data_IF_638414811320
#
_entry.id   IF_638414811320
#
_cell.length_a   1.000
_cell.length_b   1.000
_cell.length_c   1.000
_cell.angle_alpha   90.00
_cell.angle_beta   90.00
_cell.angle_gamma   90.00
#
_symmetry.space_group_name_H-M   'P 1'
#
loop_
_entity.id
_entity.type
_entity.pdbx_description
1 polymer ?
#
# COMPACT_ATOMS: atom_id res chain seq x y z
N UNK A 1 -14.48 -12.40 -17.38
CA UNK A 1 -15.11 -12.48 -16.29
C UNK A 1 -16.27 -11.62 -15.62
N UNK A 2 -16.83 -11.41 -14.29
CA UNK A 2 -17.88 -10.64 -14.59
C UNK A 2 -17.34 -9.72 -13.34
N UNK A 3 -17.78 -8.10 -13.22
CA UNK A 3 -17.16 -6.95 -12.58
C UNK A 3 -17.62 -7.61 -10.67
N UNK A 4 -18.73 -8.16 -10.91
CA UNK A 4 -19.11 -8.56 -9.47
C UNK A 4 -19.20 -9.81 -9.40
N UNK A 5 -17.95 -10.29 -8.54
CA UNK A 5 -18.43 -11.94 -8.20
C UNK A 5 -18.73 -12.15 -6.41
N UNK A 6 -19.64 -13.36 -6.37
CA UNK A 6 -20.54 -13.29 -5.13
C UNK A 6 -19.28 -14.14 -4.54
N UNK A 7 -19.31 -13.88 -2.99
CA UNK A 7 -18.19 -14.51 -2.38
C UNK A 7 -18.70 -15.99 -1.52
N UNK A 8 -17.40 -16.55 -2.09
CA UNK A 8 -17.66 -18.10 -2.00
C UNK A 8 -18.07 -18.93 -0.77
N UNK A 9 -17.66 -18.21 0.36
CA UNK A 9 -18.09 -18.41 1.97
C UNK A 9 -18.86 -17.63 2.34
N UNK A 10 -19.75 -17.73 3.53
CA UNK A 10 -20.43 -16.76 4.61
C UNK A 10 -19.35 -15.79 5.19
N UNK A 11 -19.49 -14.77 5.26
CA UNK A 11 -18.07 -13.67 5.82
C UNK A 11 -17.47 -12.54 4.63
N UNK A 12 -16.63 -12.06 5.03
CA UNK A 12 -15.87 -11.18 4.31
C UNK A 12 -14.54 -11.74 4.40
N UNK A 13 -14.05 -11.93 2.92
CA UNK A 13 -12.66 -11.98 2.45
C UNK A 13 -12.04 -11.82 3.46
N UNK A 14 -10.94 -12.77 3.31
CA UNK A 14 -9.65 -13.13 4.20
C UNK A 14 -8.82 -11.49 4.25
N UNK A 15 -8.48 -10.57 5.41
CA UNK A 15 -8.09 -9.58 5.26
C UNK A 15 -7.27 -9.38 6.70
N UNK A 16 -6.48 -8.77 7.03
CA UNK A 16 -5.73 -8.10 8.19
C UNK A 16 -5.76 -6.54 8.41
N UNK A 17 -5.85 -6.41 9.41
CA UNK A 17 -5.60 -4.81 9.98
C UNK A 17 -4.38 -3.56 9.36
N UNK A 18 -4.00 -2.89 9.51
CA UNK A 18 -2.74 -2.31 9.43
C UNK A 18 -2.05 -2.52 10.01
N UNK A 19 -2.13 -2.48 11.53
CA UNK A 19 -1.62 -2.73 12.30
C UNK A 19 -0.54 -4.17 11.87
N UNK A 20 -1.32 -4.76 12.55
CA UNK A 20 -1.27 -6.61 12.24
C UNK A 20 -0.56 -6.33 10.97
N UNK A 21 -0.35 -5.66 9.34
CA UNK A 21 0.16 -5.78 8.71
C UNK A 21 1.87 -5.48 8.86
N UNK A 22 2.13 -4.18 9.41
CA UNK A 22 3.41 -3.54 10.32
C UNK A 22 3.67 -4.48 10.88
N UNK A 23 3.55 -4.93 11.83
CA UNK A 23 3.78 -6.23 13.12
C UNK A 23 4.55 -7.51 12.36
N UNK A 24 3.78 -7.72 11.04
CA UNK A 24 4.19 -9.07 10.15
C UNK A 24 5.16 -8.67 9.01
N UNK A 25 5.34 -7.18 8.62
CA UNK A 25 6.80 -6.93 7.68
C UNK A 25 7.54 -6.22 8.63
N UNK A 26 7.18 -5.85 9.90
CA UNK A 26 8.24 -5.96 11.15
C UNK A 26 9.07 -6.97 11.32
N UNK A 27 8.48 -8.18 11.41
CA UNK A 27 9.69 -9.42 11.47
C UNK A 27 9.57 -10.19 10.41
N UNK A 28 10.91 -10.44 9.83
CA UNK A 28 11.31 -10.67 8.77
C UNK A 28 10.69 -12.01 8.43
N UNK A 29 9.59 -11.95 7.89
CA UNK A 29 8.58 -12.99 7.07
C UNK A 29 9.35 -14.35 6.45
N UNK A 30 9.10 -15.76 6.80
CA UNK A 30 9.36 -16.63 5.66
C UNK A 30 9.23 -16.50 4.30
N UNK A 31 7.89 -15.34 4.14
CA UNK A 31 8.02 -15.17 2.76
C UNK A 31 6.93 -14.25 2.61
N UNK A 32 7.17 -13.01 2.22
CA UNK A 32 6.47 -11.99 2.03
C UNK A 32 4.48 -12.05 0.99
N UNK A 33 4.83 -13.49 0.51
CA UNK A 33 3.81 -13.77 -0.47
C UNK A 33 2.67 -14.18 0.94
N UNK A 34 2.32 -14.87 1.72
CA UNK A 34 1.48 -14.86 2.77
C UNK A 34 1.36 -14.06 3.61
N UNK A 35 1.58 -12.58 3.27
CA UNK A 35 0.57 -11.72 3.84
C UNK A 35 -0.50 -11.54 3.17
N UNK A 36 -1.46 -11.30 4.28
CA UNK A 36 -2.69 -11.47 3.72
C UNK A 36 -3.60 -9.57 3.33
N UNK A 37 -4.22 -9.57 2.61
CA UNK A 37 -4.23 -8.01 2.12
C UNK A 37 -4.83 -7.20 3.32
N UNK A 38 -4.66 -5.96 2.90
CA UNK A 38 -4.99 -4.89 3.86
C UNK A 38 -6.08 -4.34 4.26
N UNK A 39 -6.86 -4.21 5.02
CA UNK A 39 -8.14 -3.24 5.08
C UNK A 39 -7.51 -1.98 5.05
N UNK A 40 -8.21 -1.41 4.58
CA UNK A 40 -8.15 0.53 4.58
C UNK A 40 -9.31 0.62 4.78
N UNK A 41 -10.56 0.10 5.43
CA UNK A 41 -11.59 1.05 5.67
C UNK A 41 -12.76 -0.05 5.57
N UNK A 42 -13.54 -0.19 7.12
CA UNK A 42 -14.74 -0.63 7.14
C UNK A 42 -15.82 0.33 7.53
N UNK A 43 -17.19 -0.29 6.82
CA UNK A 43 -18.49 1.09 7.19
C UNK A 43 -19.50 -0.12 7.33
N UNK A 44 -20.20 0.25 8.02
CA UNK A 44 -21.44 -0.80 8.28
C UNK A 44 -22.57 0.18 8.25
N UNK A 45 -24.07 -0.67 7.76
CA UNK A 45 -24.92 0.03 7.50
C UNK A 45 -25.25 0.71 6.06
N UNK A 46 -24.36 -0.16 5.32
CA UNK A 46 -23.92 0.68 3.73
C UNK A 46 -24.90 -0.10 2.87
N UNK A 47 -25.57 0.46 2.28
CA UNK A 47 -27.04 0.08 0.98
C UNK A 47 -26.24 0.14 -0.03
N UNK A 48 -26.01 -1.26 -0.86
CA UNK A 48 -25.63 -1.03 -2.17
C UNK A 48 -26.77 -1.32 -3.09
N UNK A 49 -26.85 -0.26 -4.46
CA UNK A 49 -27.75 -0.55 -5.33
C UNK A 49 -26.47 -0.74 -6.70
N UNK A 50 -27.30 -1.65 -7.51
CA UNK A 50 -27.12 -1.63 -8.82
C UNK A 50 -27.51 -0.95 -10.25
N UNK A 51 -26.77 -0.14 -11.50
CA UNK A 51 -27.91 -0.30 -12.34
C UNK A 51 -27.08 -0.73 -13.54
N UNK A 52 -27.73 -1.30 -14.85
CA UNK A 52 -28.77 -2.10 -14.32
C UNK A 52 -28.65 -3.00 -12.72
N UNK A 53 -29.46 -4.16 -12.30
CA UNK A 53 -29.97 -4.81 -11.17
C UNK A 53 -29.44 -5.85 -11.41
N UNK A 54 -28.75 -6.69 -10.35
CA UNK A 54 -27.97 -7.98 -10.67
C UNK A 54 -28.58 -8.94 -10.44
N UNK A 55 -29.35 -9.86 -11.01
CA UNK A 55 -29.81 -11.23 -10.37
C UNK A 55 -29.42 -11.84 -9.34
N UNK A 56 -29.88 -12.27 -8.34
CA UNK A 56 -29.29 -12.78 -6.79
C UNK A 56 -28.56 -12.03 -5.96
N UNK A 57 -28.38 -11.02 -6.24
CA UNK A 57 -27.26 -9.64 -5.99
C UNK A 57 -28.41 -8.67 -4.81
N UNK A 58 -29.97 -8.77 -5.55
CA UNK A 58 -30.33 -7.49 -5.35
C UNK A 58 -31.60 -8.11 -3.89
N UNK A 59 -30.54 -7.40 -2.46
CA UNK A 59 -30.80 -7.35 -1.56
C UNK A 59 -31.31 -5.46 -1.65
N UNK A 60 -32.11 -4.80 -0.89
CA UNK A 60 -32.43 -3.34 -0.75
C UNK A 60 -31.68 -3.18 0.50
N UNK A 61 -31.31 -4.66 1.55
CA UNK A 61 -31.10 -4.88 3.12
C UNK A 61 -29.36 -3.83 2.98
N UNK A 62 -29.55 -3.12 4.22
CA UNK A 62 -28.01 -2.71 4.75
C UNK A 62 -27.17 -3.48 5.24
N UNK A 63 -25.65 -3.42 4.69
CA UNK A 63 -25.17 -4.48 4.90
C UNK A 63 -23.55 -3.58 5.57
N UNK A 64 -22.66 -4.81 5.55
CA UNK A 64 -21.18 -4.33 5.57
C UNK A 64 -20.17 -4.15 4.67
N UNK A 65 -19.63 -2.92 4.28
CA UNK A 65 -18.69 -2.46 3.29
C UNK A 65 -17.54 -2.56 3.68
N UNK A 66 -16.08 -3.53 2.91
CA UNK A 66 -15.14 -3.67 3.19
C UNK A 66 -13.82 -3.24 2.04
N UNK A 67 -13.30 -2.10 2.17
CA UNK A 67 -11.97 -1.90 1.84
C UNK A 67 -11.13 -2.50 1.68
N UNK A 68 -10.91 -3.66 1.02
CA UNK A 68 -9.57 -4.16 0.89
C UNK A 68 -8.59 -3.88 -0.07
N UNK A 69 -7.12 -3.77 -0.07
CA UNK A 69 -6.77 -3.78 -0.91
C UNK A 69 -6.43 -4.22 -1.97
N UNK A 70 -7.02 -5.87 -2.02
CA UNK A 70 -7.23 -6.75 -2.64
C UNK A 70 -8.26 -6.82 -3.47
N UNK A 71 -9.61 -5.95 -3.01
CA UNK A 71 -10.71 -6.14 -3.61
C UNK A 71 -11.71 -5.26 -2.46
N UNK A 72 -13.26 -4.56 -3.70
CA UNK A 72 -14.02 -4.17 -2.62
C UNK A 72 -14.78 -5.39 -2.04
N UNK A 73 -15.29 -5.48 -1.35
CA UNK A 73 -16.28 -6.64 -0.50
C UNK A 73 -17.36 -5.62 0.23
N UNK A 74 -18.76 -6.33 -0.06
CA UNK A 74 -19.81 -6.01 0.30
C UNK A 74 -20.50 -7.40 0.76
N UNK A 75 -20.76 -7.10 1.93
CA UNK A 75 -21.70 -8.15 2.76
C UNK A 75 -23.00 -7.80 3.94
N UNK A 76 -23.53 -8.74 3.50
CA UNK A 76 -24.90 -8.86 4.43
C UNK A 76 -25.16 -9.21 5.28
N UNK A 77 -26.25 -8.93 6.40
CA UNK A 77 -26.85 -9.71 7.70
C UNK A 77 -26.46 -10.87 7.12
N UNK A 78 -27.16 -11.70 6.35
CA UNK A 78 -27.32 -12.86 6.17
C UNK A 78 -26.28 -13.94 5.89
N UNK A 79 -25.39 -13.28 6.30
CA UNK A 79 -23.31 -13.59 5.45
C UNK A 79 -23.35 -13.50 3.80
N UNK A 80 -24.45 -13.87 3.35
CA UNK A 80 -23.99 -13.54 1.71
C UNK A 80 -23.49 -11.99 1.11
N UNK A 81 -22.75 -12.52 0.18
CA UNK A 81 -22.23 -10.91 -0.21
C UNK A 81 -21.53 -10.69 -1.57
N UNK A 82 -20.68 -10.41 -2.36
CA UNK A 82 -20.18 -10.12 -3.73
C UNK A 82 -18.49 -9.39 -3.43
N UNK A 83 -17.93 -9.01 -4.01
CA UNK A 83 -16.23 -8.76 -4.02
C UNK A 83 -16.15 -7.99 -5.97
N UNK A 84 -15.54 -7.10 -5.85
CA UNK A 84 -15.53 -6.30 -6.78
C UNK A 84 -14.04 -6.35 -6.89
N UNK A 85 -13.05 -6.54 -7.93
CA UNK A 85 -11.79 -6.06 -8.15
C UNK A 85 -11.61 -4.46 -8.71
N UNK A 86 -10.04 -4.06 -8.28
CA UNK A 86 -9.65 -2.61 -8.65
C UNK A 86 -9.99 -2.03 -9.64
N UNK A 87 -9.35 -3.39 -10.78
CA UNK A 87 -9.04 -2.80 -12.23
C UNK A 87 -10.80 -2.77 -13.07
N UNK A 88 -11.85 -3.47 -12.26
CA UNK A 88 -13.01 -3.61 -12.96
C UNK A 88 -13.75 -2.47 -12.37
N UNK A 89 -13.33 -1.50 -11.37
CA UNK A 89 -13.55 -0.43 -11.22
C UNK A 89 -13.29 0.85 -12.34
N UNK A 90 -13.88 1.15 -13.34
CA UNK A 90 -13.70 2.10 -14.25
C UNK A 90 -13.29 3.52 -13.51
N UNK A 91 -14.50 3.83 -12.48
CA UNK A 91 -14.15 5.23 -12.31
C UNK A 91 -14.79 5.03 -10.68
N UNK A 92 -14.45 5.59 -9.84
CA UNK A 92 -15.22 6.01 -9.00
C UNK A 92 -15.43 7.77 -8.52
N UNK A 93 -16.66 8.48 -8.09
CA UNK A 93 -16.84 9.27 -7.91
C UNK A 93 -17.73 9.74 -6.09
N UNK A 94 -17.48 11.45 -5.90
CA UNK A 94 -18.15 11.42 -4.32
C UNK A 94 -19.83 12.01 -5.05
N UNK A 95 -20.94 11.16 -5.46
CA UNK A 95 -22.37 11.52 -5.82
C UNK A 95 -23.01 12.42 -4.59
N UNK A 96 -23.87 13.56 -4.49
CA UNK A 96 -24.66 14.37 -3.41
C UNK A 96 -26.07 14.46 -4.40
N UNK A 97 -26.89 13.49 -4.62
CA UNK A 97 -27.89 13.51 -5.19
C UNK A 97 -29.36 13.95 -3.92
N UNK A 98 -29.83 13.64 -4.44
CA UNK A 98 -31.33 13.61 -4.02
C UNK A 98 -31.49 12.65 -2.66
N UNK A 99 -31.11 11.79 -2.98
CA UNK A 99 -30.77 9.80 -1.72
C UNK A 99 -29.61 10.76 -0.75
N UNK A 100 -28.99 11.73 -1.23
CA UNK A 100 -27.90 12.54 -0.20
C UNK A 100 -26.40 11.85 -0.45
N UNK A 101 -25.66 12.17 0.25
CA UNK A 101 -24.50 12.12 0.10
C UNK A 101 -23.75 10.11 -0.23
N UNK A 102 -23.29 9.93 -1.73
CA UNK A 102 -23.28 8.97 -2.04
C UNK A 102 -21.81 8.62 -2.89
N UNK A 103 -21.07 7.33 -2.84
CA UNK A 103 -20.21 7.33 -3.86
C UNK A 103 -20.73 6.55 -4.78
N UNK A 104 -20.46 6.73 -5.97
CA UNK A 104 -20.99 6.26 -7.52
C UNK A 104 -19.51 5.74 -8.14
N UNK A 105 -20.21 4.58 -8.71
CA UNK A 105 -18.70 3.32 -9.23
C UNK A 105 -18.97 2.94 -10.51
N UNK A 106 -18.48 3.35 -11.47
CA UNK A 106 -18.68 2.64 -12.75
C UNK A 106 -17.97 1.40 -13.07
N UNK A 107 -18.51 0.31 -13.33
CA UNK A 107 -17.94 -1.17 -13.51
C UNK A 107 -17.66 -1.39 -15.00
N UNK A 108 -16.71 -2.03 -15.24
CA UNK A 108 -16.54 -2.59 -16.49
C UNK A 108 -16.92 -4.05 -16.08
N UNK A 109 -18.24 -4.01 -16.98
CA UNK A 109 -18.05 -5.81 -17.41
C UNK A 109 -18.12 -6.75 -18.40
N UNK A 110 -17.06 -5.95 -19.19
CA UNK A 110 -16.22 -6.55 -20.66
C UNK A 110 -15.70 -8.09 -20.22
N UNK A 111 -16.48 -8.95 -21.01
CA UNK A 111 -15.98 -10.42 -20.62
C UNK A 111 -14.75 -10.68 -20.56
N UNK A 112 -14.12 -9.58 -21.24
CA UNK A 112 -12.20 -9.87 -21.98
C UNK A 112 -11.37 -9.23 -21.17
N UNK A 113 -12.11 -8.70 -20.19
CA UNK A 113 -10.95 -8.17 -18.95
C UNK A 113 -11.03 -6.18 -18.95
N UNK A 114 -10.93 -5.87 -18.01
CA UNK A 114 -10.63 -4.35 -17.96
C UNK A 114 -9.61 -3.67 -19.44
N UNK A 115 -10.47 -2.85 -20.09
CA UNK A 115 -9.90 -1.96 -21.30
C UNK A 115 -9.78 -2.26 -22.57
N UNK A 116 -10.56 -4.32 -22.33
CA UNK A 116 -10.31 -4.96 -23.64
C UNK A 116 -11.94 -4.34 -24.37
N UNK A 117 -11.56 -3.33 -25.41
CA UNK A 117 -12.44 -2.50 -26.34
C UNK A 117 -12.81 -3.70 -26.93
N UNK A 118 -13.76 -4.23 -27.50
CA UNK A 118 -14.16 -5.32 -28.27
C UNK A 118 -14.24 -4.50 -29.99
N UNK A 119 -13.78 -4.88 -31.14
CA UNK A 119 -13.59 -4.58 -32.63
C UNK A 119 -14.59 -3.65 -33.08
N UNK A 120 -15.71 -3.26 -31.63
CA UNK A 120 -17.17 -2.62 -32.77
C UNK A 120 -17.15 -1.82 -31.62
N UNK A 121 -16.71 -0.97 -32.04
CA UNK A 121 -17.25 0.89 -30.98
C UNK A 121 -18.33 1.38 -31.10
N UNK A 122 -19.66 0.51 -31.71
CA UNK A 122 -20.90 0.90 -31.19
C UNK A 122 -21.36 0.36 -29.61
N UNK A 123 -20.58 -1.02 -29.67
CA UNK A 123 -21.23 -1.37 -28.47
C UNK A 123 -20.27 -1.48 -26.90
N UNK A 124 -19.39 -0.51 -26.78
CA UNK A 124 -18.85 -0.03 -25.22
C UNK A 124 -19.59 0.00 -24.18
N UNK A 125 -20.78 1.11 -24.81
CA UNK A 125 -21.18 1.59 -23.57
C UNK A 125 -22.57 0.55 -22.97
N UNK A 126 -22.43 -0.57 -24.13
CA UNK A 126 -23.39 -1.41 -23.02
C UNK A 126 -22.82 -2.66 -21.93
N UNK A 127 -21.73 -2.53 -21.98
CA UNK A 127 -21.11 -3.56 -21.25
C UNK A 127 -20.77 -2.83 -19.87
N UNK A 128 -20.94 -1.86 -19.20
CA UNK A 128 -20.96 -0.80 -17.96
C UNK A 128 -22.02 -0.83 -17.40
N UNK A 129 -21.51 -0.95 -15.79
CA UNK A 129 -22.19 -0.95 -14.97
C UNK A 129 -22.11 0.00 -14.04
N UNK A 130 -23.50 0.31 -13.49
CA UNK A 130 -23.07 1.45 -11.85
C UNK A 130 -23.56 1.06 -10.94
N UNK A 131 -22.43 1.50 -9.90
CA UNK A 131 -22.95 0.57 -8.97
C UNK A 131 -22.95 2.12 -7.52
N UNK A 132 -24.05 2.19 -7.03
CA UNK A 132 -23.72 3.39 -5.98
C UNK A 132 -24.21 2.73 -4.12
N UNK A 133 -22.74 2.98 -3.77
CA UNK A 133 -22.86 2.91 -2.11
C UNK A 133 -23.36 4.07 -1.24
N UNK A 134 -23.93 3.58 -0.30
CA UNK A 134 -25.19 4.69 -0.26
C UNK A 134 -24.77 4.78 1.59
N UNK A 135 -24.25 5.13 2.12
CA UNK A 135 -23.77 4.87 3.81
C UNK A 135 -24.98 5.70 4.72
N UNK A 136 -25.31 5.12 5.74
CA UNK A 136 -26.08 5.95 6.51
C UNK A 136 -25.82 6.96 7.10
N UNK A 137 -24.69 6.96 7.29
CA UNK A 137 -23.60 8.24 7.98
C UNK A 137 -23.31 8.70 6.41
N UNK A 138 -23.50 10.27 6.65
CA UNK A 138 -23.14 11.28 5.48
C UNK A 138 -21.54 11.42 5.36
N UNK A 139 -21.26 11.35 6.90
CA UNK A 139 -19.55 11.91 7.03
C UNK A 139 -18.74 10.86 6.83
N UNK A 140 -18.96 8.99 6.51
CA UNK A 140 -18.21 7.86 6.47
C UNK A 140 -18.48 7.96 4.64
N UNK A 141 -19.19 9.19 3.98
CA UNK A 141 -18.80 9.55 2.41
C UNK A 141 -17.35 9.59 1.98
N UNK A 142 -16.65 10.56 2.81
CA UNK A 142 -15.20 11.46 2.35
C UNK A 142 -14.28 9.86 2.48
N UNK A 143 -14.47 9.20 3.64
CA UNK A 143 -13.35 8.29 4.13
C UNK A 143 -13.40 7.00 3.15
N UNK A 144 -14.53 6.38 2.99
CA UNK A 144 -14.60 5.88 2.23
C UNK A 144 -14.06 5.98 0.75
N UNK A 145 -14.83 7.38 0.04
CA UNK A 145 -13.63 7.44 -0.95
C UNK A 145 -12.28 7.74 -1.36
N UNK A 146 -11.60 7.95 -0.19
CA UNK A 146 -10.30 8.35 0.24
C UNK A 146 -9.99 6.89 0.09
N UNK A 147 -10.19 6.01 0.86
CA UNK A 147 -9.85 4.74 0.41
C UNK A 147 -9.96 3.81 -0.46
N UNK A 148 -11.00 3.58 -1.54
CA UNK A 148 -11.31 3.75 -2.57
C UNK A 148 -10.01 3.78 -3.61
N UNK A 149 -9.88 5.17 -3.49
CA UNK A 149 -8.95 5.93 -4.29
C UNK A 149 -7.33 5.35 -4.10
N UNK A 150 -7.04 5.10 -2.62
CA UNK A 150 -5.75 4.79 -2.43
C UNK A 150 -5.61 3.26 -3.02
N UNK A 151 -6.65 2.23 -2.71
CA UNK A 151 -6.43 0.81 -3.12
C UNK A 151 -6.87 1.01 -4.94
N UNK A 152 -7.63 1.90 -5.68
CA UNK A 152 -7.12 1.55 -7.15
C UNK A 152 -5.86 2.11 -7.35
N UNK A 153 -5.37 3.25 -7.07
CA UNK A 153 -3.70 3.36 -7.04
C UNK A 153 -2.80 2.51 -6.77
N UNK A 154 -3.06 1.29 -6.40
CA UNK A 154 -2.28 -0.05 -6.36
C UNK A 154 -2.57 -1.03 -7.10
N UNK A 155 -3.39 -0.94 -8.12
CA UNK A 155 -3.82 -1.67 -9.40
C UNK A 155 -3.93 -1.06 -10.56
N UNK A 156 -2.94 -0.74 -10.62
CA UNK A 156 -2.52 0.48 -12.50
C UNK A 156 -2.97 -0.24 -13.46
N UNK A 157 -3.61 -0.09 -14.89
CA UNK A 157 -4.10 -0.93 -15.31
C UNK A 157 -3.13 -1.50 -16.02
N UNK A 158 -3.30 -3.12 -16.68
CA UNK A 158 -2.40 -3.66 -17.15
C UNK A 158 -1.76 -3.15 -18.75
N UNK A 159 -2.87 -2.63 -19.53
CA UNK A 159 -2.74 -1.57 -20.85
C UNK A 159 -2.22 -0.81 -20.82
N UNK A 160 -1.80 0.58 -19.65
CA UNK A 160 -0.98 1.37 -19.59
C UNK A 160 0.48 1.56 -19.52
N UNK A 161 0.81 0.37 -19.71
CA UNK A 161 2.33 -0.02 -19.98
C UNK A 161 2.34 -0.17 -21.64
N UNK A 162 2.10 0.02 -22.70
CA UNK A 162 2.80 0.28 -23.85
C UNK A 162 2.32 1.44 -24.61
N UNK A 163 1.94 2.90 -24.15
CA UNK A 163 2.28 3.64 -24.42
C UNK A 163 3.46 5.00 -24.04
N UNK A 164 4.78 4.36 -24.35
CA UNK A 164 5.80 4.98 -24.30
C UNK A 164 5.30 6.08 -25.55
N UNK A 165 4.50 6.95 -25.68
CA UNK A 165 4.73 7.30 -27.05
C UNK A 165 5.14 8.92 -27.17
N UNK A 166 6.54 9.33 -26.02
CA UNK A 166 6.81 10.75 -25.93
C UNK A 166 8.04 10.30 -25.72
N UNK A 167 9.01 9.90 -26.23
CA UNK A 167 10.48 9.80 -26.74
C UNK A 167 10.67 10.61 -28.51
N UNK A 168 10.38 11.42 -28.87
CA UNK A 168 10.64 12.48 -30.04
C UNK A 168 12.12 11.21 -30.58
N UNK A 169 12.42 10.98 -31.06
CA UNK A 169 13.62 10.42 -31.99
C UNK A 169 13.87 11.21 -32.64
N UNK A 170 14.16 12.28 -32.25
CA UNK A 170 14.89 13.65 -32.47
C UNK A 170 16.40 13.61 -31.80
N UNK A 171 17.63 12.95 -32.50
CA UNK A 171 18.57 13.50 -32.37
C UNK A 171 19.40 14.23 -31.22
N UNK A 172 19.51 13.83 -30.43
CA UNK A 172 19.86 14.71 -29.05
C UNK A 172 20.34 13.23 -28.15
N UNK A 173 21.60 12.73 -28.13
CA UNK A 173 22.05 11.67 -27.79
C UNK A 173 22.79 11.91 -26.10
N UNK A 174 21.55 10.92 -25.32
CA UNK A 174 21.91 11.06 -23.96
C UNK A 174 22.68 10.09 -23.96
N UNK A 175 24.19 10.01 -23.48
CA UNK A 175 24.60 9.44 -23.60
C UNK A 175 24.67 8.77 -22.16
N UNK A 176 24.29 7.13 -21.77
CA UNK A 176 24.39 7.09 -20.08
C UNK A 176 25.51 6.66 -19.94
N UNK A 177 26.24 6.83 -19.17
CA UNK A 177 27.58 7.67 -18.37
C UNK A 177 27.64 6.12 -18.15
N UNK A 178 28.82 5.23 -18.49
CA UNK A 178 28.88 3.69 -18.17
C UNK A 178 29.98 4.01 -17.63
N UNK A 179 30.05 3.71 -16.01
CA UNK A 179 31.04 4.02 -15.26
C UNK A 179 32.83 3.65 -15.29
N UNK A 180 33.24 3.08 -16.83
CA UNK A 180 34.00 2.87 -16.99
C UNK A 180 35.29 3.83 -16.29
N UNK A 181 36.39 3.19 -15.34
CA UNK A 181 37.09 3.47 -14.06
C UNK A 181 37.97 4.52 -14.75
N UNK A 182 38.00 5.69 -15.71
CA UNK A 182 38.95 6.58 -16.43
C UNK A 182 38.30 7.76 -16.62
N UNK A 183 37.36 8.14 -16.46
CA UNK A 183 36.73 9.52 -16.23
C UNK A 183 37.12 9.91 -14.89
N UNK A 184 37.86 10.78 -14.55
CA UNK A 184 38.06 11.46 -13.20
C UNK A 184 37.48 12.62 -13.48
N UNK A 185 36.56 12.98 -12.30
CA UNK A 185 35.92 13.99 -12.17
C UNK A 185 36.07 15.25 -12.75
N UNK A 186 34.87 15.87 -13.45
CA UNK A 186 35.46 17.62 -13.85
C UNK A 186 36.17 18.37 -12.58
N UNK A 187 37.22 19.64 -12.91
CA UNK A 187 37.61 20.53 -11.84
C UNK A 187 36.93 20.82 -10.54
N UNK A 188 35.27 20.96 -11.36
CA UNK A 188 33.97 21.41 -10.20
C UNK A 188 33.82 19.95 -9.79
N UNK A 189 33.69 18.81 -10.57
CA UNK A 189 33.00 17.73 -9.42
C UNK A 189 34.26 17.19 -8.47
N UNK A 190 35.31 17.63 -9.01
CA UNK A 190 36.41 17.34 -7.60
C UNK A 190 36.71 18.66 -6.29
N UNK A 191 36.20 19.81 -6.59
CA UNK A 191 36.26 20.87 -5.93
C UNK A 191 34.78 20.39 -4.90
N UNK A 192 33.69 20.01 -5.67
CA UNK A 192 32.60 19.67 -5.35
C UNK A 192 32.48 18.75 -4.35
N UNK A 193 33.28 17.15 -4.58
CA UNK A 193 33.58 15.78 -3.50
C UNK A 193 34.79 16.26 -2.60
N UNK A 194 35.39 17.07 -2.49
CA UNK A 194 36.50 17.44 -1.65
C UNK A 194 35.41 18.71 -0.69
N UNK A 195 34.60 19.37 -0.49
CA UNK A 195 33.92 20.27 0.17
C UNK A 195 32.74 19.02 0.71
N UNK A 196 32.33 17.92 0.05
CA UNK A 196 31.64 16.89 0.58
C UNK A 196 32.59 15.98 1.80
N UNK A 197 33.54 15.83 1.43
CA UNK A 197 34.11 15.07 2.48
C UNK A 197 34.85 15.94 3.56
N UNK A 198 35.02 17.39 3.56
CA UNK A 198 35.32 18.48 4.80
C UNK A 198 34.00 18.60 5.47
N UNK A 199 33.09 18.17 5.02
CA UNK A 199 32.06 18.59 5.76
C UNK A 199 31.50 17.00 6.77
N UNK A 200 31.87 15.63 6.18
CA UNK A 200 31.65 14.59 6.65
C UNK A 200 32.60 14.24 8.01
N UNK A 201 32.64 14.78 9.02
CA UNK A 201 33.53 14.05 10.20
C UNK A 201 33.11 13.08 10.79
N UNK A 202 33.88 12.06 10.06
CA UNK A 202 34.33 11.21 10.46
C UNK A 202 35.10 10.87 11.69
N UNK A 203 34.96 10.65 13.14
CA UNK A 203 35.48 10.71 14.11
C UNK A 203 36.47 9.52 14.16
N UNK A 204 37.81 9.94 13.36
CA UNK A 204 38.83 9.22 13.30
C UNK A 204 39.22 8.47 14.83
N UNK A 205 39.26 7.27 14.76
CA UNK A 205 39.17 5.93 15.66
C UNK A 205 41.39 6.21 15.81
N UNK A 206 41.15 7.69 17.28
CA UNK A 206 42.66 7.37 17.31
C UNK A 206 42.86 6.19 17.93
N UNK A 207 43.91 5.32 17.70
CA UNK A 207 44.23 4.13 17.77
C UNK A 207 45.05 4.37 19.04
N UNK A 208 45.57 5.48 19.03
CA UNK A 208 46.87 6.00 20.54
C UNK A 208 45.69 6.02 21.50
N UNK A 209 44.30 6.60 21.58
CA UNK A 209 43.93 6.70 22.84
C UNK A 209 42.98 5.64 23.43
N UNK A 210 43.49 4.51 22.40
CA UNK A 210 42.69 3.14 22.68
C UNK A 210 44.14 2.40 23.48
N UNK A 211 45.23 2.49 23.08
CA UNK A 211 46.22 2.31 23.46
C UNK A 211 46.56 2.62 24.96
N UNK A 212 46.54 3.67 24.94
CA UNK A 212 46.64 4.56 26.59
C UNK A 212 45.52 4.20 27.75
N UNK A 213 44.22 4.03 27.18
CA UNK A 213 43.18 3.49 27.84
C UNK A 213 43.27 2.17 28.81
N UNK A 214 44.27 1.02 27.80
CA UNK A 214 44.54 -0.52 28.57
C UNK A 214 45.48 -0.47 29.20
N UNK A 215 46.39 0.28 29.33
CA UNK A 215 47.60 0.44 30.08
C UNK A 215 46.88 0.84 31.31
N UNK A 216 46.31 1.98 31.56
CA UNK A 216 45.51 2.16 32.98
C UNK A 216 44.56 1.21 33.91
N UNK A 217 44.13 0.24 32.93
CA UNK A 217 43.61 -0.51 33.34
C UNK A 217 43.89 -2.00 34.10
N UNK A 218 45.44 -2.35 33.33
CA UNK A 218 46.54 -3.30 34.19
C UNK A 218 46.85 -2.81 35.40
N UNK A 219 47.44 -1.74 35.71
CA UNK A 219 47.90 -1.39 37.19
C UNK A 219 46.72 -1.40 38.40
N UNK A 220 45.73 -1.27 38.18
CA UNK A 220 44.53 -1.46 39.17
C UNK A 220 44.35 -2.93 39.56
N UNK A 221 44.65 -3.82 38.96
CA UNK A 221 44.44 -5.21 39.01
C UNK A 221 45.57 -5.90 39.96
N UNK A 222 46.43 -4.87 40.55
CA UNK A 222 47.70 -5.65 41.44
C UNK A 222 46.98 -5.66 42.86
N UNK A 223 46.59 -4.95 43.42
CA UNK A 223 46.40 -5.00 45.53
C UNK A 223 45.15 -4.99 45.49
N UNK A 224 44.07 -6.26 46.12
CA UNK A 224 43.91 -6.44 47.25
C UNK A 224 43.48 -8.04 47.71
N UNK A 225 43.97 -8.99 48.06
CA UNK A 225 43.70 -9.68 48.88
C UNK A 225 43.21 -9.65 49.77
N UNK A 226 41.67 -10.15 50.37
CA UNK A 226 41.82 -10.43 51.98
C UNK A 226 40.47 -10.50 51.89
N UNK A 227 39.49 -11.39 52.53
CA UNK A 227 38.88 -11.29 53.71
C UNK A 227 37.89 -10.05 54.38
N UNK A 228 36.33 -10.99 53.09
CA UNK A 228 34.91 -11.81 53.87
C UNK A 228 34.70 -11.24 55.27
N UNK A 229 33.21 -11.12 55.03
CA UNK A 229 31.65 -10.72 55.76
C UNK A 229 31.55 -10.87 57.09
N UNK A 230 30.52 -10.16 57.70
CA UNK A 230 29.53 -10.32 58.44
C UNK A 230 28.73 -9.00 59.40
N UNK A 231 27.62 -9.07 58.92
CA UNK A 231 26.18 -8.68 59.42
C UNK A 231 25.87 -7.70 60.88
N UNK A 232 24.95 -6.99 60.73
CA UNK A 232 24.85 -6.80 61.33
C UNK A 232 23.59 -7.03 62.53
N UNK A 233 23.84 -6.85 64.29
CA UNK A 233 22.99 -7.78 65.04
C UNK A 233 22.30 -6.09 65.44
N UNK A 234 21.34 -6.21 66.37
CA UNK A 234 20.51 -4.95 67.01
C UNK A 234 20.94 -4.99 68.73
N UNK A 235 20.56 -3.62 69.07
CA UNK A 235 19.95 -3.24 70.05
C UNK A 235 19.37 -1.84 69.89
#
# INVERSE_FOLDING_TARGET
MPAVTPLPQSGPPKFITLEEHKQLTASTPSSFGDIPPVLQHKEENVQVTFDPPIPDLGNDEKGTLYVIESALAFVWPSGAGFTVEYPRITLHAVSRGESGPSIYCQLDESLNGPGASGEDEEQTDSEMREMKIIPSNPESVEPIFEALSQCAALHPDPDEGDDDGWVDDGEGGFETFDGTNEEELSEVGRAALAHLESIIFFPEENEELLEEALEDVEETRGQNDGVKPSVPAAK
#
